data_IF_649796690286
#
_entry.id   IF_649796690286
#
_cell.length_a   1.000
_cell.length_b   1.000
_cell.length_c   1.000
_cell.angle_alpha   90.00
_cell.angle_beta   90.00
_cell.angle_gamma   90.00
#
_symmetry.space_group_name_H-M   'P 1'
#
loop_
_entity.id
_entity.type
_entity.pdbx_description
1 polymer ?
#
# COMPACT_ATOMS: atom_id res chain seq x y z
N UNK A 1 -7.35 -6.06 4.33
CA UNK A 1 -5.77 -5.55 3.42
C UNK A 1 -4.89 -6.33 2.89
N UNK A 2 -4.68 -5.69 2.04
CA UNK A 2 -3.07 -6.20 0.80
C UNK A 2 -1.82 -5.57 1.34
N UNK A 3 -0.64 -5.94 1.93
CA UNK A 3 0.61 -5.60 2.28
C UNK A 3 1.58 -5.59 1.45
N UNK A 4 1.57 -4.87 0.64
CA UNK A 4 2.67 -5.26 -0.30
C UNK A 4 4.47 -4.80 0.23
N UNK A 5 4.64 -5.61 0.88
CA UNK A 5 6.09 -4.97 1.70
C UNK A 5 6.92 -6.57 1.41
N UNK A 6 8.54 -6.17 0.99
CA UNK A 6 9.40 -7.33 1.08
C UNK A 6 10.38 -7.29 1.92
N UNK A 7 10.19 -6.77 3.19
CA UNK A 7 11.32 -7.10 4.46
C UNK A 7 10.23 -7.35 5.80
N UNK A 8 10.46 -8.69 6.15
CA UNK A 8 10.08 -9.73 6.80
C UNK A 8 9.62 -8.90 8.27
N UNK A 9 10.49 -8.14 8.85
CA UNK A 9 10.51 -7.16 9.86
C UNK A 9 9.31 -6.19 9.45
N UNK A 10 9.05 -5.15 8.67
CA UNK A 10 8.51 -4.37 8.56
C UNK A 10 6.73 -4.69 8.08
N UNK A 11 6.97 -6.03 7.36
CA UNK A 11 5.70 -6.92 7.30
C UNK A 11 4.60 -7.00 8.67
N UNK A 12 5.91 -7.60 9.23
CA UNK A 12 5.45 -8.23 10.70
C UNK A 12 4.97 -6.92 11.64
N UNK A 13 5.90 -5.78 11.97
CA UNK A 13 4.85 -4.56 12.49
C UNK A 13 3.85 -4.47 12.14
N UNK A 14 3.60 -4.03 10.72
CA UNK A 14 2.18 -3.36 9.94
C UNK A 14 0.96 -4.63 10.46
N UNK A 15 1.13 -5.81 10.43
CA UNK A 15 0.46 -6.89 10.78
C UNK A 15 -0.08 -6.95 11.85
N UNK A 16 1.01 -6.79 13.49
CA UNK A 16 0.54 -6.54 14.38
C UNK A 16 -0.21 -5.13 14.42
N UNK A 17 0.22 -4.25 13.90
CA UNK A 17 -0.92 -2.69 14.58
C UNK A 17 -1.96 -3.22 13.89
N UNK A 18 -2.35 -4.41 12.66
CA UNK A 18 -3.82 -4.05 11.57
C UNK A 18 -4.59 -5.66 11.97
N UNK A 19 -4.22 -6.04 12.32
CA UNK A 19 -4.41 -7.67 12.56
C UNK A 19 -5.68 -8.01 13.05
N UNK A 20 -6.17 -7.09 14.09
CA UNK A 20 -7.80 -7.08 14.61
C UNK A 20 -8.91 -6.46 13.57
N UNK A 21 -7.80 -5.46 13.17
CA UNK A 21 -9.12 -4.73 12.19
C UNK A 21 -9.42 -5.24 10.95
N UNK A 22 -8.24 -5.98 10.27
CA UNK A 22 -8.34 -6.40 8.95
C UNK A 22 -7.79 -7.55 8.58
N UNK A 23 -8.14 -8.49 8.14
CA UNK A 23 -7.95 -10.00 7.31
C UNK A 23 -6.35 -9.34 6.70
N UNK A 24 -5.45 -9.72 6.64
CA UNK A 24 -4.14 -9.24 6.28
C UNK A 24 -3.59 -10.36 5.39
N UNK A 25 -3.27 -9.58 4.00
CA UNK A 25 -2.65 -10.58 3.23
C UNK A 25 -1.36 -10.05 2.59
N UNK A 26 -0.06 -11.16 2.25
CA UNK A 26 0.94 -10.02 1.98
C UNK A 26 1.39 -10.52 0.42
N UNK A 27 2.31 -9.12 -0.03
CA UNK A 27 2.88 -9.85 -1.19
C UNK A 27 4.01 -9.04 -1.02
N UNK A 28 4.75 -9.89 -1.73
CA UNK A 28 6.72 -9.76 -1.39
C UNK A 28 6.96 -8.83 -2.63
N UNK A 29 6.57 -8.41 -3.76
CA UNK A 29 6.84 -7.57 -4.52
C UNK A 29 5.80 -7.04 -5.41
N UNK A 30 6.29 -5.73 -6.41
CA UNK A 30 5.06 -5.55 -6.63
C UNK A 30 4.35 -6.74 -7.75
N UNK A 31 4.83 -7.62 -8.71
CA UNK A 31 4.14 -8.74 -9.26
C UNK A 31 2.58 -9.06 -8.55
N UNK A 32 3.24 -9.50 -7.36
CA UNK A 32 2.52 -10.19 -6.54
C UNK A 32 1.20 -9.46 -5.66
N UNK A 33 1.42 -8.23 -5.78
CA UNK A 33 0.78 -7.47 -5.60
C UNK A 33 -0.47 -7.23 -6.79
N UNK A 34 0.20 -6.57 -7.75
CA UNK A 34 -1.00 -7.14 -8.79
C UNK A 34 -1.86 -8.22 -8.70
N UNK A 35 -0.94 -9.28 -8.99
CA UNK A 35 -1.66 -10.69 -8.69
C UNK A 35 -2.99 -10.71 -7.68
N UNK A 36 -2.34 -10.88 -6.65
CA UNK A 36 -3.15 -10.60 -5.70
C UNK A 36 -4.33 -9.63 -5.44
N UNK A 37 -4.37 -8.37 -5.92
CA UNK A 37 -5.49 -7.50 -6.12
C UNK A 37 -6.67 -7.71 -6.96
N UNK A 38 -5.67 -8.29 -7.86
CA UNK A 38 -6.52 -8.68 -8.99
C UNK A 38 -7.88 -10.00 -8.75
N UNK A 39 -7.16 -11.07 -8.01
CA UNK A 39 -8.10 -12.70 -7.35
C UNK A 39 -8.83 -12.13 -6.14
N UNK A 40 -8.25 -11.28 -5.50
CA UNK A 40 -8.83 -11.31 -4.24
C UNK A 40 -9.91 -9.74 -3.99
N UNK A 41 -9.32 -8.86 -4.70
CA UNK A 41 -10.41 -6.98 -4.51
C UNK A 41 -10.32 -7.15 -2.62
N UNK A 42 -8.71 -6.64 -2.68
CA UNK A 42 -9.06 -6.10 -1.42
C UNK A 42 -9.65 -4.89 -0.68
N UNK A 43 -9.98 -4.31 0.25
CA UNK A 43 -10.44 -3.65 0.71
C UNK A 43 -9.51 -1.88 0.79
N UNK A 44 -8.14 -2.59 1.11
CA UNK A 44 -7.12 -1.15 0.69
C UNK A 44 -5.29 -2.11 0.92
N UNK A 45 -4.91 -1.17 0.23
CA UNK A 45 -3.77 -1.61 0.07
C UNK A 45 -2.58 -0.63 1.13
N UNK A 46 -1.42 -1.09 1.39
CA UNK A 46 -0.64 -0.49 1.78
C UNK A 46 0.82 -0.88 1.05
N UNK A 47 1.10 0.33 -0.05
CA UNK A 47 2.13 -0.56 -1.25
C UNK A 47 3.62 0.15 -0.98
N UNK A 48 4.58 -0.58 -0.64
CA UNK A 48 6.03 -0.01 -0.54
C UNK A 48 6.43 0.66 -1.57
N UNK A 49 6.97 1.44 -2.12
CA UNK A 49 7.39 2.02 -3.37
C UNK A 49 9.01 1.42 -3.65
N UNK A 50 9.69 0.51 -2.33
CA UNK A 50 10.95 0.20 -3.42
C UNK A 50 10.84 -1.18 -3.24
N UNK A 51 10.45 -1.75 -3.66
CA UNK A 51 10.20 -3.44 -4.17
C UNK A 51 11.10 -4.05 -4.93
N UNK A 52 11.66 -5.48 -5.13
CA UNK A 52 12.28 -5.98 -6.23
C UNK A 52 11.12 -6.67 -7.15
N UNK A 53 11.75 -7.07 -8.32
CA UNK A 53 11.22 -7.39 -9.55
C UNK A 53 10.19 -6.09 -9.98
N UNK A 54 9.54 -5.84 -9.23
CA UNK A 54 8.52 -4.78 -9.69
C UNK A 54 8.03 -3.68 -8.52
N UNK A 55 8.33 -2.22 -8.81
CA UNK A 55 8.46 -1.49 -7.83
C UNK A 55 7.13 -0.97 -7.43
N UNK A 56 6.56 -0.24 -6.32
CA UNK A 56 5.65 -0.02 -5.99
C UNK A 56 4.59 1.03 -7.19
N UNK A 57 5.36 2.00 -7.54
CA UNK A 57 4.83 2.80 -8.85
C UNK A 57 4.53 2.13 -9.97
N UNK A 58 5.13 1.06 -10.64
CA UNK A 58 4.60 0.43 -11.64
C UNK A 58 3.45 -0.48 -11.22
N UNK A 59 3.46 -1.09 -10.00
CA UNK A 59 2.21 -1.62 -9.56
C UNK A 59 1.10 -1.29 -9.33
N UNK A 60 0.90 -0.10 -8.56
CA UNK A 60 0.30 1.15 -9.15
C UNK A 60 -0.37 1.12 -10.24
N UNK A 61 0.05 1.53 -11.10
CA UNK A 61 -0.13 1.84 -12.38
C UNK A 61 -0.99 0.38 -12.83
N UNK A 62 -0.70 -0.28 -13.05
CA UNK A 62 -1.07 -2.03 -13.38
C UNK A 62 -2.54 -2.23 -12.85
N UNK A 63 -2.59 -1.89 -11.60
CA UNK A 63 -3.42 -2.44 -10.34
C UNK A 63 -4.59 -1.15 -11.07
N UNK A 64 -4.19 0.09 -10.81
CA UNK A 64 -5.47 1.33 -11.91
C UNK A 64 -5.87 0.77 -13.18
N UNK A 65 -5.42 -0.36 -13.66
CA UNK A 65 -6.00 -0.30 -14.95
C UNK A 65 -6.85 -1.18 -14.83
N UNK A 66 -7.37 -2.12 -13.61
CA UNK A 66 -8.07 -3.41 -13.72
C UNK A 66 -9.27 -2.27 -12.48
N UNK A 67 -8.72 -1.40 -11.76
CA UNK A 67 -9.08 -1.44 -10.43
C UNK A 67 -9.17 0.16 -10.28
N UNK A 68 -9.78 1.05 -10.74
CA UNK A 68 -10.00 2.61 -10.33
C UNK A 68 -10.31 2.93 -9.00
N UNK A 69 -10.62 1.90 -8.17
CA UNK A 69 -11.26 2.71 -6.77
C UNK A 69 -10.63 2.15 -5.40
N UNK A 70 -9.57 1.12 -6.01
CA UNK A 70 -9.45 0.46 -4.45
C UNK A 70 -8.58 1.73 -3.87
N UNK A 71 -8.99 1.38 -2.36
CA UNK A 71 -7.85 2.55 -1.61
C UNK A 71 -6.28 2.35 -1.78
N UNK A 72 -5.35 3.01 -2.16
CA UNK A 72 -4.13 2.63 -1.86
C UNK A 72 -3.64 3.58 -1.37
N UNK A 73 -2.62 3.42 -0.42
CA UNK A 73 -1.78 4.25 0.63
C UNK A 73 0.08 4.10 0.32
N UNK A 74 0.79 4.62 -0.41
CA UNK A 74 1.96 4.35 -0.76
C UNK A 74 2.56 4.90 0.45
N UNK A 75 3.93 3.83 0.54
CA UNK A 75 4.63 4.10 1.96
C UNK A 75 6.00 3.82 1.80
N UNK A 76 6.83 5.04 1.60
CA UNK A 76 8.18 5.49 1.33
C UNK A 76 8.76 4.94 2.61
N UNK A 77 10.38 5.09 2.20
CA UNK A 77 11.63 5.86 3.27
C UNK A 77 11.73 7.26 3.28
N UNK A 78 11.64 8.05 2.60
CA UNK A 78 11.80 9.40 2.31
C UNK A 78 10.27 10.03 2.26
N UNK A 79 10.65 11.07 2.86
CA UNK A 79 9.18 11.99 2.50
C UNK A 79 9.24 13.33 1.64
N UNK A 80 10.12 12.79 0.18
CA UNK A 80 10.40 14.03 -0.58
C UNK A 80 9.45 14.45 -1.19
N UNK A 81 8.73 15.46 -1.84
CA UNK A 81 7.91 15.79 -2.76
C UNK A 81 7.71 15.55 -3.82
N UNK A 82 8.78 14.72 -4.57
CA UNK A 82 9.12 14.61 -5.58
C UNK A 82 8.30 13.27 -5.80
N UNK A 83 8.97 12.01 -4.78
CA UNK A 83 7.99 11.10 -4.38
C UNK A 83 7.05 10.95 -4.25
N UNK A 84 6.20 11.59 -3.49
CA UNK A 84 4.73 12.13 -3.33
C UNK A 84 4.34 12.43 -4.34
N UNK A 85 4.45 13.42 -5.24
CA UNK A 85 3.84 13.18 -6.48
C UNK A 85 3.82 12.59 -7.75
N UNK A 86 4.91 11.77 -7.51
CA UNK A 86 4.88 10.77 -8.26
C UNK A 86 4.08 9.21 -8.01
N UNK A 87 4.13 9.33 -6.61
CA UNK A 87 2.99 7.76 -6.19
C UNK A 87 1.84 8.37 -6.19
N UNK A 88 1.29 9.96 -6.27
CA UNK A 88 -0.22 10.31 -6.39
C UNK A 88 -0.07 9.98 -8.22
N UNK A 89 0.51 10.32 -8.81
CA UNK A 89 0.56 10.48 -10.25
C UNK A 89 0.33 9.10 -10.92
N UNK A 90 1.20 7.97 -9.94
CA UNK A 90 0.77 6.38 -10.05
C UNK A 90 -0.41 5.84 -10.00
N UNK A 91 -1.37 6.56 -9.04
CA UNK A 91 -2.50 6.50 -8.58
C UNK A 91 -2.67 6.20 -7.28
N UNK A 92 -1.55 6.31 -5.89
CA UNK A 92 -1.80 6.70 -4.77
C UNK A 92 -3.10 7.14 -4.24
N UNK A 93 -3.88 6.95 -3.24
CA UNK A 93 -4.82 7.50 -2.88
C UNK A 93 -4.00 8.21 -1.26
N UNK A 94 -2.95 7.88 -0.58
CA UNK A 94 -2.52 8.62 0.43
C UNK A 94 -0.94 8.25 -0.09
N UNK A 95 -0.05 8.92 1.57
CA UNK A 95 1.41 8.80 1.39
C UNK A 95 1.81 8.45 2.58
N UNK A 96 2.50 8.04 3.28
CA UNK A 96 3.17 7.71 4.24
C UNK A 96 4.87 7.52 4.21
N UNK A 97 5.36 7.81 5.36
CA UNK A 97 6.59 7.92 5.16
C UNK A 97 7.21 6.89 6.61
N UNK A 98 8.06 5.79 6.42
CA UNK A 98 8.89 5.30 7.33
C UNK A 98 9.35 6.54 8.26
N UNK A 99 10.19 5.66 9.72
CA UNK A 99 9.35 4.98 10.11
C UNK A 99 7.88 4.46 10.53
N UNK A 100 7.43 3.50 10.41
CA UNK A 100 5.76 3.73 10.64
C UNK A 100 4.90 3.63 11.57
N UNK A 101 3.80 4.31 11.62
CA UNK A 101 2.94 5.20 12.47
C UNK A 101 1.75 4.45 12.67
N UNK A 102 1.26 2.98 13.19
CA UNK A 102 -0.40 3.17 13.17
C UNK A 102 -1.10 3.57 13.52
N UNK A 103 -0.80 4.73 14.00
CA UNK A 103 -2.00 5.73 14.36
C UNK A 103 -2.16 6.53 13.46
N UNK A 104 -0.82 6.99 12.33
CA UNK A 104 -1.25 7.76 11.36
C UNK A 104 -1.73 6.53 10.70
N UNK A 105 -1.15 5.27 10.08
CA UNK A 105 -1.71 4.48 8.41
C UNK A 105 -3.47 4.48 8.75
N UNK A 106 -3.57 4.31 10.63
CA UNK A 106 -4.96 3.90 11.04
C UNK A 106 -6.00 5.08 10.08
N UNK A 107 -5.28 6.69 10.57
CA UNK A 107 -5.87 7.71 10.21
C UNK A 107 -6.17 8.01 8.65
N UNK A 108 -5.24 7.87 7.95
CA UNK A 108 -5.02 7.70 6.29
C UNK A 108 -6.09 7.13 6.15
N UNK A 109 -5.90 5.20 6.49
CA UNK A 109 -7.03 4.52 6.01
C UNK A 109 -8.32 4.75 6.45
N UNK A 110 -8.49 5.39 7.20
CA UNK A 110 -9.99 5.60 7.71
C UNK A 110 -10.77 6.96 7.07
N UNK A 111 -9.75 7.76 6.90
CA UNK A 111 -10.59 8.95 5.71
C UNK A 111 -10.71 8.19 4.09
N UNK A 112 -9.44 7.48 3.85
CA UNK A 112 -10.06 6.92 2.67
C UNK A 112 -11.10 5.99 2.60
N UNK A 113 -11.58 4.65 3.45
CA UNK A 113 -12.25 3.90 3.99
C UNK A 113 -13.59 4.68 4.24
N UNK A 114 -13.79 6.03 4.73
CA UNK A 114 -15.30 6.51 5.09
C UNK A 114 -15.59 7.32 3.51
N UNK A 115 -15.00 7.40 3.03
CA UNK A 115 -15.31 7.75 1.46
C UNK A 115 -16.03 6.75 0.71
N UNK A 116 -16.29 5.80 0.83
CA UNK A 116 -16.17 4.57 -0.08
C UNK A 116 -18.19 4.18 0.66
#
# INVERSE_FOLDING_TARGET
LLVAEDTDSNFLLVSLMFRKEFDIVRAVNGEEAVRICREMNPAAILMDIKMPVMDGFEAMRRIRAFDPAVPIVAVTAFAYDRDRQKAFAAGANGYVAKPLSGEHIRRVLGTLLAEI
#
